data_IF_426548945245
#
_entry.id   IF_426548945245
#
_cell.length_a   1.000
_cell.length_b   1.000
_cell.length_c   1.000
_cell.angle_alpha   90.00
_cell.angle_beta   90.00
_cell.angle_gamma   90.00
#
_symmetry.space_group_name_H-M   'P 1'
#
loop_
_entity.id
_entity.type
_entity.pdbx_description
1 polymer ?
#
# COMPACT_ATOMS: atom_id res chain seq x y z
N UNK A 1 -3.36 -9.71 19.50
CA UNK A 1 -2.86 -7.67 19.69
C UNK A 1 -1.59 -6.98 19.11
N UNK A 2 -0.51 -7.22 19.11
CA UNK A 2 0.82 -6.48 18.30
C UNK A 2 0.28 -7.09 16.87
N UNK A 3 0.11 -7.83 16.21
CA UNK A 3 -0.03 -7.91 14.88
C UNK A 3 -1.35 -7.21 14.56
N UNK A 4 -2.36 -7.65 14.98
CA UNK A 4 -3.54 -6.62 15.02
C UNK A 4 -3.66 -4.98 15.07
N UNK A 5 -2.84 -4.45 15.76
CA UNK A 5 -2.63 -3.17 16.02
C UNK A 5 -1.54 -2.86 14.72
N UNK A 6 -0.63 -3.68 14.14
CA UNK A 6 0.01 -3.43 12.96
C UNK A 6 -0.66 -3.14 11.61
N UNK A 7 -1.51 -4.30 11.31
CA UNK A 7 -2.13 -4.09 10.39
C UNK A 7 -3.25 -2.67 10.29
N UNK A 8 -4.10 -2.66 11.69
CA UNK A 8 -4.52 -1.68 11.64
C UNK A 8 -4.22 -0.08 11.60
N UNK A 9 -2.65 0.17 11.76
CA UNK A 9 -2.22 1.22 11.66
C UNK A 9 -1.67 1.17 10.52
N UNK A 10 -1.23 0.40 9.64
CA UNK A 10 -0.30 0.37 8.62
C UNK A 10 -2.40 0.73 7.17
N UNK A 11 -3.60 -0.05 7.67
CA UNK A 11 -4.39 0.36 6.91
C UNK A 11 -4.80 2.10 7.39
N UNK A 12 -4.63 2.60 8.45
CA UNK A 12 -4.78 4.32 8.71
C UNK A 12 -3.94 4.86 7.90
N UNK A 13 -2.63 4.69 7.94
CA UNK A 13 -1.86 5.30 6.93
C UNK A 13 -2.17 5.44 5.75
N UNK A 14 -2.21 3.71 4.75
CA UNK A 14 -2.79 3.68 3.26
C UNK A 14 -3.78 4.83 3.24
N UNK A 15 -5.04 4.67 4.17
CA UNK A 15 -5.96 5.69 3.99
C UNK A 15 -5.74 7.16 4.26
N UNK A 16 -4.98 7.59 4.92
CA UNK A 16 -4.16 8.82 4.77
C UNK A 16 -3.22 9.39 3.38
N UNK A 17 -2.79 8.30 3.22
CA UNK A 17 -1.57 8.47 2.08
C UNK A 17 -2.26 8.68 0.40
N UNK A 18 -3.55 8.06 0.39
CA UNK A 18 -4.78 8.01 -0.71
C UNK A 18 -4.98 9.30 -0.70
N UNK A 19 -5.78 9.43 0.37
CA UNK A 19 -6.62 10.65 0.85
C UNK A 19 -5.57 12.01 0.52
N UNK A 20 -4.59 12.49 0.60
CA UNK A 20 -3.49 12.96 0.50
C UNK A 20 -2.99 13.15 -0.91
N UNK A 21 -2.64 11.87 -1.61
CA UNK A 21 -2.12 11.87 -2.96
C UNK A 21 -3.61 12.49 -3.72
N UNK A 22 -4.94 11.83 -3.52
CA UNK A 22 -6.42 13.03 -4.21
C UNK A 22 -6.17 14.44 -4.03
N UNK A 23 -6.13 14.59 -2.69
CA UNK A 23 -6.02 16.22 -2.41
C UNK A 23 -4.59 17.07 -3.24
N UNK A 24 -3.72 16.36 -3.28
CA UNK A 24 -2.32 16.41 -3.87
C UNK A 24 -3.09 16.95 -5.82
N UNK A 25 -3.51 15.82 -6.02
CA UNK A 25 -4.12 15.64 -7.83
C UNK A 25 -5.02 17.04 -7.73
N UNK A 26 -5.86 17.33 -6.72
CA UNK A 26 -7.02 18.13 -6.88
C UNK A 26 -6.31 19.79 -6.88
N UNK A 27 -5.55 19.53 -6.17
CA UNK A 27 -4.93 20.34 -6.16
C UNK A 27 -3.78 21.44 -7.29
N UNK A 28 -3.00 20.14 -7.85
CA UNK A 28 -2.10 20.24 -9.12
C UNK A 28 -3.20 20.87 -10.15
N UNK A 29 -4.63 20.13 -10.42
CA UNK A 29 -5.36 20.58 -11.34
C UNK A 29 -5.80 21.96 -11.12
N UNK A 30 -6.72 22.24 -10.17
CA UNK A 30 -6.77 23.48 -9.51
C UNK A 30 -5.59 24.68 -9.92
N UNK A 31 -4.36 24.28 -9.94
CA UNK A 31 -2.78 25.39 -9.78
C UNK A 31 -3.07 25.29 -11.16
N UNK A 32 -3.16 24.27 -12.22
CA UNK A 32 -3.04 24.55 -13.68
C UNK A 32 -4.44 25.28 -14.43
N UNK A 33 -5.53 25.02 -13.42
CA UNK A 33 -6.82 26.03 -14.19
C UNK A 33 -6.15 27.47 -13.77
N UNK A 34 -5.97 27.33 -12.72
CA UNK A 34 -5.47 28.93 -12.14
C UNK A 34 -4.48 29.66 -13.06
N UNK A 35 -3.37 28.96 -13.74
CA UNK A 35 -2.58 29.12 -14.26
C UNK A 35 -3.32 29.41 -15.81
N UNK A 36 -4.11 28.96 -16.30
CA UNK A 36 -4.53 28.79 -17.96
C UNK A 36 -4.60 30.27 -18.27
N UNK A 37 -4.94 31.24 -17.47
CA UNK A 37 -5.33 32.83 -17.89
C UNK A 37 -3.88 33.40 -17.85
N UNK A 38 -2.92 32.74 -16.83
CA UNK A 38 -1.53 33.28 -17.35
C UNK A 38 -0.91 33.20 -18.27
N UNK A 39 -1.29 32.08 -18.94
CA UNK A 39 -0.45 31.29 -20.21
C UNK A 39 -0.07 32.16 -21.25
N UNK A 40 -1.08 33.28 -21.48
CA UNK A 40 -0.99 34.44 -22.38
C UNK A 40 -0.26 36.12 -22.07
N UNK A 41 0.32 35.41 -20.69
CA UNK A 41 0.92 36.12 -19.68
C UNK A 41 2.40 36.33 -19.58
N UNK A 42 2.36 34.65 -19.50
CA UNK A 42 3.63 34.08 -19.56
C UNK A 42 4.76 33.67 -20.70
N UNK A 43 5.00 34.80 -21.63
CA UNK A 43 6.09 34.59 -22.77
C UNK A 43 7.43 34.31 -22.42
N UNK A 44 8.16 33.19 -22.77
CA UNK A 44 9.46 32.82 -22.08
C UNK A 44 9.56 31.91 -21.23
N UNK A 45 10.56 31.83 -20.06
CA UNK A 45 11.41 31.24 -19.29
C UNK A 45 9.88 30.91 -18.31
N UNK A 46 8.89 31.77 -17.79
CA UNK A 46 7.64 31.45 -17.02
C UNK A 46 6.69 30.66 -17.27
N UNK A 47 6.55 30.39 -18.90
CA UNK A 47 5.98 29.05 -19.54
C UNK A 47 6.54 28.00 -19.37
N UNK A 48 8.05 27.88 -19.73
CA UNK A 48 9.02 26.55 -19.47
C UNK A 48 8.68 26.01 -17.59
N UNK A 49 9.03 27.29 -16.81
CA UNK A 49 8.88 26.82 -15.82
C UNK A 49 7.65 26.09 -15.00
N UNK A 50 6.46 26.53 -15.65
CA UNK A 50 5.03 26.19 -15.76
C UNK A 50 4.97 24.41 -15.68
N UNK A 51 5.44 24.11 -17.19
CA UNK A 51 5.55 23.25 -17.92
C UNK A 51 6.08 21.91 -17.36
N UNK A 52 7.71 23.05 -16.74
CA UNK A 52 8.59 22.21 -15.85
C UNK A 52 7.65 21.27 -14.32
N UNK A 53 6.94 22.35 -13.48
CA UNK A 53 6.18 22.21 -12.56
C UNK A 53 5.08 21.42 -12.37
N UNK A 54 4.79 21.13 -13.70
CA UNK A 54 3.38 20.29 -14.24
C UNK A 54 3.85 18.97 -14.05
N UNK A 55 4.99 19.06 -14.78
CA UNK A 55 5.44 17.75 -15.43
C UNK A 55 6.04 16.79 -14.33
N UNK A 56 6.84 17.58 -13.05
CA UNK A 56 7.61 17.18 -11.91
C UNK A 56 6.06 16.85 -10.83
N UNK A 57 4.87 17.58 -11.05
CA UNK A 57 3.76 17.10 -10.23
C UNK A 57 3.11 15.92 -10.71
N UNK A 58 2.88 15.70 -12.13
CA UNK A 58 2.50 14.80 -12.64
C UNK A 58 3.35 13.09 -12.18
N UNK A 59 4.95 13.20 -12.46
CA UNK A 59 5.63 12.41 -11.81
C UNK A 59 5.48 12.21 -10.12
N UNK A 60 5.44 12.96 -9.71
CA UNK A 60 5.00 12.56 -8.18
C UNK A 60 3.91 12.04 -7.44
N UNK A 61 2.76 12.26 -8.22
CA UNK A 61 1.77 11.72 -8.14
C UNK A 61 1.38 10.40 -8.80
N UNK A 62 2.01 10.36 -9.82
CA UNK A 62 2.67 8.81 -10.49
C UNK A 62 3.32 7.88 -9.28
N UNK A 63 4.33 8.11 -8.75
CA UNK A 63 5.48 7.88 -8.03
C UNK A 63 4.65 7.50 -6.96
N UNK A 64 3.77 8.12 -6.16
CA UNK A 64 2.77 8.17 -5.17
C UNK A 64 1.81 7.15 -5.44
N UNK A 65 1.36 7.05 -6.68
CA UNK A 65 0.18 5.86 -7.01
C UNK A 65 0.98 4.85 -7.12
N UNK A 66 2.12 4.54 -7.44
CA UNK A 66 2.95 3.17 -7.48
C UNK A 66 3.61 2.89 -6.51
N UNK A 67 3.88 4.04 -5.38
CA UNK A 67 4.24 3.36 -4.14
C UNK A 67 2.93 2.85 -3.26
N UNK A 68 1.83 3.18 -3.51
CA UNK A 68 0.52 3.19 -2.87
C UNK A 68 0.06 1.50 -3.11
N UNK A 69 0.17 1.56 -4.32
CA UNK A 69 -0.17 -0.12 -5.52
C UNK A 69 1.00 -0.82 -4.24
N UNK A 70 2.20 -0.73 -4.61
CA UNK A 70 3.31 -1.25 -3.88
C UNK A 70 2.83 -1.78 -2.43
N UNK A 71 2.43 -1.07 -1.71
CA UNK A 71 2.16 -1.09 -0.44
C UNK A 71 1.11 -2.01 -0.47
N UNK A 72 -0.18 -1.87 -0.72
CA UNK A 72 -1.68 -2.64 -0.83
C UNK A 72 -1.17 -3.88 -1.52
N UNK A 73 0.29 -4.57 -2.44
CA UNK A 73 0.36 -5.42 -2.98
C UNK A 73 1.05 -6.26 -1.79
N UNK A 74 1.68 -5.39 -0.98
CA UNK A 74 2.17 -6.57 -0.08
C UNK A 74 1.81 -6.27 1.21
N UNK A 75 0.94 -5.79 1.74
CA UNK A 75 -0.13 -6.18 2.51
C UNK A 75 -0.74 -7.11 1.82
N UNK A 76 -1.64 -7.52 1.04
CA UNK A 76 -2.25 -8.80 0.43
C UNK A 76 -1.56 -9.59 0.52
N UNK A 77 -0.04 -9.72 -0.04
CA UNK A 77 1.05 -10.83 0.75
C UNK A 77 1.40 -10.94 2.05
N UNK A 78 1.13 -10.14 2.70
CA UNK A 78 1.60 -10.35 4.44
C UNK A 78 0.06 -11.24 4.50
N UNK A 79 -0.81 -11.05 4.12
CA UNK A 79 -2.21 -11.19 4.67
C UNK A 79 -2.59 -12.90 4.27
N UNK A 80 -1.86 -12.84 3.79
CA UNK A 80 -1.73 -14.18 2.35
C UNK A 80 -0.96 -15.66 3.33
N UNK A 81 0.34 -14.95 3.79
CA UNK A 81 1.05 -15.46 4.13
C UNK A 81 1.32 -15.81 5.49
N UNK A 82 0.35 -14.93 6.50
CA UNK A 82 -0.24 -14.79 7.37
C UNK A 82 -1.05 -16.53 7.44
N UNK A 83 -2.09 -16.20 6.81
CA UNK A 83 -3.32 -16.92 6.61
C UNK A 83 -2.70 -18.20 6.24
N UNK A 84 -2.22 -18.47 5.37
CA UNK A 84 -0.91 -19.86 5.16
C UNK A 84 -0.37 -20.60 6.14
N UNK A 85 0.53 -19.26 6.59
CA UNK A 85 1.35 -20.05 7.87
C UNK A 85 0.49 -20.33 9.18
N UNK A 86 -0.22 -19.56 9.17
CA UNK A 86 -1.32 -20.48 10.55
C UNK A 86 -1.40 -21.79 10.11
N UNK A 87 -3.01 -22.14 8.63
CA UNK A 87 -2.75 -22.81 8.53
C UNK A 87 -2.11 -24.42 8.50
N UNK A 88 -0.98 -23.47 7.83
CA UNK A 88 0.22 -24.51 8.06
C UNK A 88 0.51 -25.29 8.74
N UNK A 89 0.86 -24.50 10.34
CA UNK A 89 1.26 -24.51 11.49
C UNK A 89 0.32 -25.49 11.80
N UNK A 90 -1.72 -24.83 12.00
CA UNK A 90 -2.18 -25.96 12.67
C UNK A 90 -2.10 -27.45 11.99
N UNK A 91 -2.21 -27.67 10.75
CA UNK A 91 -1.86 -28.90 10.12
C UNK A 91 -0.64 -29.88 10.39
N UNK A 92 0.32 -28.89 10.80
CA UNK A 92 1.38 -29.56 11.12
C UNK A 92 1.14 -30.08 12.61
N UNK A 93 0.97 -29.37 13.13
CA UNK A 93 0.36 -29.68 15.33
C UNK A 93 -0.51 -30.90 14.58
N UNK A 94 -1.64 -30.15 14.09
CA UNK A 94 -2.53 -31.67 13.99
C UNK A 94 -1.99 -33.01 13.77
N UNK A 95 -0.76 -32.99 12.47
CA UNK A 95 -0.19 -34.17 11.89
C UNK A 95 0.97 -34.93 13.10
N UNK A 96 1.38 -33.84 13.97
CA UNK A 96 2.53 -34.61 15.22
C UNK A 96 1.34 -34.75 15.86
N UNK A 97 0.28 -34.46 16.26
CA UNK A 97 -0.48 -34.69 17.24
C UNK A 97 -1.11 -36.70 17.29
N UNK A 98 -1.58 -36.43 16.03
CA UNK A 98 -2.41 -37.87 15.41
C UNK A 98 -1.32 -38.83 15.86
N UNK A 99 0.49 -38.47 14.94
CA UNK A 99 1.58 -39.41 14.71
C UNK A 99 1.77 -39.70 17.03
N UNK A 100 1.75 -38.77 17.25
CA UNK A 100 1.82 -38.96 18.62
C UNK A 100 1.00 -40.06 19.04
N UNK A 101 -0.01 -39.51 19.24
CA UNK A 101 -1.34 -40.73 19.69
C UNK A 101 -1.16 -42.12 19.09
N UNK A 102 -0.94 -42.07 18.30
CA UNK A 102 -0.84 -43.42 17.19
C UNK A 102 0.55 -44.51 17.97
N UNK A 103 1.46 -43.82 18.49
CA UNK A 103 2.58 -44.23 18.75
C UNK A 103 2.45 -44.57 20.34
N UNK A 104 1.58 -43.56 21.22
CA UNK A 104 1.33 -43.71 22.44
C UNK A 104 0.47 -45.12 22.76
N UNK A 105 -0.47 -45.23 21.67
CA UNK A 105 -1.69 -46.31 21.86
C UNK A 105 -0.80 -47.73 21.64
N UNK A 106 0.30 -47.60 20.34
CA UNK A 106 1.02 -48.86 20.58
C UNK A 106 1.89 -49.28 21.37
N UNK A 107 2.57 -48.43 22.35
CA UNK A 107 3.47 -48.86 23.20
C UNK A 107 2.31 -49.50 24.61
N UNK A 108 0.90 -49.01 24.20
CA UNK A 108 -0.12 -49.78 25.95
C UNK A 108 -0.83 -51.14 25.17
N UNK A 109 -0.73 -51.16 24.15
CA UNK A 109 -1.41 -52.63 23.54
C UNK A 109 -0.60 -54.15 23.91
#
# INVERSE_FOLDING_TARGET
MKFDMGSTTLATLTKSTVGSSDDLGSLIHQLIAAAQPLEGKFNGEGKAMFDSFKQRADEITAALNGSLASILGGQSGMDGAFAGGDQEQSDNAHRTMSAANFDAARFRG
#
